data_IF_498559673836
#
_entry.id   IF_498559673836
#
_cell.length_a   1.000
_cell.length_b   1.000
_cell.length_c   1.000
_cell.angle_alpha   90.00
_cell.angle_beta   90.00
_cell.angle_gamma   90.00
#
_symmetry.space_group_name_H-M   'P 1'
#
loop_
_entity.id
_entity.type
_entity.pdbx_description
1 polymer ?
#
# COMPACT_ATOMS: atom_id res chain seq x y z
N UNK A 1 23.59 -3.48 4.01
CA UNK A 1 23.42 -3.10 3.62
C UNK A 1 23.64 -1.71 3.06
N UNK A 2 23.91 -1.43 2.07
CA UNK A 2 24.35 -0.09 1.59
C UNK A 2 23.31 0.42 1.49
N UNK A 3 23.02 2.09 2.00
CA UNK A 3 22.57 2.87 1.82
C UNK A 3 21.62 3.04 0.62
N UNK A 4 22.59 2.97 -0.50
CA UNK A 4 22.21 3.31 -2.13
C UNK A 4 21.76 1.76 -2.38
N UNK A 5 21.47 0.89 -1.43
CA UNK A 5 20.67 -0.64 -1.90
C UNK A 5 19.35 -0.37 -1.73
N UNK A 6 19.67 -0.10 -0.31
CA UNK A 6 18.49 0.51 0.23
C UNK A 6 17.45 1.03 -0.03
N UNK A 7 18.09 2.50 -0.90
CA UNK A 7 17.02 3.40 -1.90
C UNK A 7 16.25 2.79 -3.04
N UNK A 8 17.35 2.08 -3.57
CA UNK A 8 16.88 1.14 -4.78
C UNK A 8 15.51 0.09 -4.29
N UNK A 9 15.95 -0.63 -3.34
CA UNK A 9 14.63 -1.94 -2.66
C UNK A 9 13.76 -1.12 -2.08
N UNK A 10 14.00 0.30 -1.61
CA UNK A 10 13.09 0.91 -1.00
C UNK A 10 11.89 1.29 -2.04
N UNK A 11 12.50 2.14 -3.27
CA UNK A 11 11.51 2.33 -4.66
C UNK A 11 10.83 0.94 -5.27
N UNK A 12 11.60 -0.17 -5.10
CA UNK A 12 11.03 -1.16 -5.85
C UNK A 12 9.92 -1.95 -5.18
N UNK A 13 9.98 -2.07 -3.52
CA UNK A 13 8.70 -2.11 -2.60
C UNK A 13 7.72 -1.17 -2.63
N UNK A 14 8.06 0.32 -2.85
CA UNK A 14 7.07 0.98 -3.26
C UNK A 14 5.83 1.00 -4.36
N UNK A 15 6.69 0.76 -5.95
CA UNK A 15 6.33 0.06 -6.92
C UNK A 15 5.28 -0.64 -7.22
N UNK A 16 6.05 -2.14 -6.23
CA UNK A 16 5.45 -3.49 -5.93
C UNK A 16 4.36 -3.39 -5.06
N UNK A 17 4.32 -2.34 -4.12
CA UNK A 17 3.32 -2.34 -3.31
C UNK A 17 2.06 -1.48 -4.16
N UNK A 18 2.30 -0.62 -5.00
CA UNK A 18 1.07 0.10 -5.60
C UNK A 18 0.23 -0.84 -7.35
N UNK A 19 1.67 -1.64 -7.42
CA UNK A 19 0.82 -2.45 -8.41
C UNK A 19 0.37 -3.77 -7.69
N UNK A 20 0.56 -3.92 -6.70
CA UNK A 20 -0.61 -5.14 -5.80
C UNK A 20 -2.16 -4.38 -4.98
N UNK A 21 -1.71 -2.70 -4.42
CA UNK A 21 -2.68 -2.29 -3.80
C UNK A 21 -4.21 -1.92 -4.60
N UNK A 22 -3.95 -1.27 -6.59
CA UNK A 22 -4.56 -0.87 -6.99
C UNK A 22 -5.58 -2.28 -7.35
N UNK A 23 -4.89 -2.84 -8.14
CA UNK A 23 -6.21 -4.04 -8.33
C UNK A 23 -6.70 -4.52 -7.24
N UNK A 24 -6.49 -5.09 -6.33
CA UNK A 24 -6.74 -5.57 -5.22
C UNK A 24 -8.07 -4.61 -4.41
N UNK A 25 -7.61 -3.40 -4.30
CA UNK A 25 -8.56 -2.08 -4.31
C UNK A 25 -9.27 -2.14 -4.91
N UNK A 26 -9.51 -2.48 -6.05
CA UNK A 26 -10.51 -1.76 -6.99
C UNK A 26 -11.52 -3.04 -7.25
N UNK A 27 -10.88 -4.68 -7.27
CA UNK A 27 -12.02 -6.10 -7.56
C UNK A 27 -12.27 -6.11 -6.17
N UNK A 28 -11.95 -5.32 -5.36
CA UNK A 28 -13.17 -5.56 -3.33
C UNK A 28 -14.00 -4.49 -3.82
N UNK A 29 -14.10 -3.23 -4.18
CA UNK A 29 -14.55 -2.11 -4.48
C UNK A 29 -15.84 -2.91 -5.16
N UNK A 30 -15.57 -3.42 -6.83
CA UNK A 30 -16.46 -4.19 -7.24
C UNK A 30 -16.97 -5.33 -6.74
N UNK A 31 -16.34 -6.17 -5.82
CA UNK A 31 -17.20 -7.48 -5.33
C UNK A 31 -18.34 -6.70 -4.03
N UNK A 32 -17.68 -5.49 -3.59
CA UNK A 32 -18.47 -5.33 -2.55
C UNK A 32 -20.27 -4.57 -3.38
N UNK A 33 -19.93 -3.46 -4.41
CA UNK A 33 -21.02 -3.38 -5.16
C UNK A 33 -21.38 -4.82 -5.84
N UNK A 34 -21.36 -5.57 -6.22
CA UNK A 34 -22.20 -6.72 -6.56
C UNK A 34 -23.11 -6.89 -5.59
N UNK A 35 -21.88 -7.60 -4.82
CA UNK A 35 -22.89 -8.28 -3.24
C UNK A 35 -24.11 -7.22 -2.89
N UNK A 36 -24.01 -6.01 -2.77
CA UNK A 36 -25.24 -4.99 -3.04
C UNK A 36 -26.02 -4.75 -3.81
N UNK A 37 -25.87 -5.29 -4.94
CA UNK A 37 -26.65 -5.07 -5.84
C UNK A 37 -27.30 -6.25 -6.26
N UNK A 38 -26.76 -7.69 -5.71
CA UNK A 38 -27.51 -8.78 -5.50
C UNK A 38 -28.75 -9.06 -4.56
N UNK A 39 -28.10 -8.14 -3.40
CA UNK A 39 -28.68 -7.91 -1.89
C UNK A 39 -30.03 -6.63 -1.92
N UNK A 40 -30.05 -5.99 -3.11
CA UNK A 40 -31.09 -4.86 -3.07
C UNK A 40 -32.25 -5.57 -3.61
N UNK A 41 -32.08 -6.46 -4.27
CA UNK A 41 -33.69 -7.23 -4.93
C UNK A 41 -34.35 -8.00 -3.77
N UNK A 42 -33.93 -7.62 -2.50
CA UNK A 42 -34.76 -8.66 -1.52
C UNK A 42 -35.72 -8.11 -0.51
N UNK A 43 -35.77 -6.86 -0.68
CA UNK A 43 -36.08 -6.02 1.10
C UNK A 43 -37.49 -5.07 0.14
N UNK A 44 -38.44 -5.44 1.08
CA UNK A 44 -39.73 -4.47 0.82
C UNK A 44 -39.17 -3.13 1.94
N UNK A 45 -40.05 -1.84 1.76
CA UNK A 45 -40.35 -1.19 2.92
C UNK A 45 -39.40 0.37 2.26
N UNK A 46 -39.29 1.21 3.01
CA UNK A 46 -38.42 2.31 2.98
C UNK A 46 -37.03 2.20 2.40
N UNK A 47 -36.76 1.03 2.85
CA UNK A 47 -35.04 0.83 2.07
C UNK A 47 -35.25 0.26 0.87
N UNK A 48 -36.79 -0.28 0.14
CA UNK A 48 -36.75 -0.44 -1.36
C UNK A 48 -36.04 1.10 -2.32
N UNK A 49 -36.42 1.83 -1.77
CA UNK A 49 -36.01 2.99 -2.30
C UNK A 49 -34.46 3.88 -2.65
N UNK A 50 -33.83 3.35 -1.41
CA UNK A 50 -32.63 3.11 -1.30
C UNK A 50 -32.24 2.47 -1.97
N UNK A 51 -32.44 1.18 -1.84
CA UNK A 51 -32.22 0.13 -2.90
C UNK A 51 -32.13 0.31 -4.18
N UNK A 52 -32.98 0.45 -4.47
CA UNK A 52 -33.00 0.77 -6.13
C UNK A 52 -32.62 2.20 -6.76
N UNK A 53 -32.00 3.69 -5.72
CA UNK A 53 -30.99 4.13 -5.87
C UNK A 53 -29.85 4.03 -5.91
N UNK A 54 -29.34 2.90 -5.46
CA UNK A 54 -27.97 2.30 -4.79
C UNK A 54 -28.41 1.30 -6.11
N UNK A 55 -28.89 0.10 -6.84
CA UNK A 55 -28.92 -0.27 -8.35
C UNK A 55 -29.13 0.37 -9.63
N UNK A 56 -29.79 1.78 -9.32
CA UNK A 56 -29.10 2.95 -10.83
C UNK A 56 -28.06 2.79 -10.96
N UNK A 57 -27.20 3.80 -9.34
CA UNK A 57 -25.75 4.25 -9.12
C UNK A 57 -24.87 3.02 -9.29
N UNK A 58 -25.13 2.01 -9.29
CA UNK A 58 -24.43 0.73 -9.33
C UNK A 58 -24.34 0.24 -11.13
N UNK A 59 -25.15 0.59 -11.48
CA UNK A 59 -25.62 0.17 -13.18
C UNK A 59 -24.83 1.32 -13.93
N UNK A 60 -25.12 2.48 -13.43
CA UNK A 60 -24.40 3.51 -14.22
C UNK A 60 -22.84 4.03 -13.85
N UNK A 61 -22.58 3.24 -12.93
CA UNK A 61 -20.76 2.92 -12.63
C UNK A 61 -20.87 2.60 -13.99
N UNK A 62 -20.57 1.04 -13.84
CA UNK A 62 -20.59 -0.02 -14.49
C UNK A 62 -20.89 0.33 -16.01
N UNK A 63 -21.83 1.41 -16.63
CA UNK A 63 -22.32 1.26 -17.86
C UNK A 63 -20.78 2.56 -18.32
N UNK A 64 -20.86 3.73 -16.99
CA UNK A 64 -19.38 4.77 -17.42
C UNK A 64 -18.16 4.21 -17.08
N UNK A 65 -17.97 2.80 -16.56
CA UNK A 65 -16.66 2.30 -16.25
C UNK A 65 -16.03 1.01 -17.70
N UNK A 66 -16.32 1.09 -18.71
CA UNK A 66 -16.52 -0.46 -19.52
C UNK A 66 -15.11 -0.80 -19.41
N UNK A 67 -13.83 0.01 -19.49
CA UNK A 67 -12.52 -0.28 -18.99
C UNK A 67 -12.08 -1.13 -17.81
N UNK A 68 -13.54 -1.03 -16.73
CA UNK A 68 -13.67 -2.02 -15.48
C UNK A 68 -13.95 -3.26 -15.55
N UNK A 69 -14.36 -3.87 -16.76
CA UNK A 69 -15.07 -4.94 -17.61
C UNK A 69 -14.24 -5.59 -17.05
N UNK A 70 -12.81 -6.11 -17.00
CA UNK A 70 -12.09 -7.45 -16.58
C UNK A 70 -12.24 -7.26 -15.08
N UNK A 71 -12.38 -6.32 -14.15
CA UNK A 71 -12.70 -6.34 -12.93
C UNK A 71 -13.89 -6.81 -12.60
N UNK A 72 -15.15 -6.48 -12.91
CA UNK A 72 -16.61 -6.46 -13.22
C UNK A 72 -16.74 -7.83 -13.45
N UNK A 73 -16.19 -9.25 -14.07
CA UNK A 73 -16.30 -10.21 -14.59
C UNK A 73 -15.34 -11.00 -13.94
N UNK A 74 -14.08 -10.61 -13.55
CA UNK A 74 -13.57 -11.86 -12.49
C UNK A 74 -13.28 -11.45 -10.93
N UNK A 75 -14.01 -10.42 -10.73
CA UNK A 75 -13.92 -10.46 -9.21
C UNK A 75 -15.04 -11.35 -8.59
N UNK A 76 -14.19 -11.31 -7.22
CA UNK A 76 -15.31 -12.68 -6.66
C UNK A 76 -16.34 -12.02 -6.14
N UNK A 77 -17.54 -12.45 -6.00
CA UNK A 77 -18.92 -11.87 -4.75
C UNK A 77 -18.42 -12.33 -3.39
N UNK A 78 -18.45 -11.04 -2.09
CA UNK A 78 -18.78 -12.11 -1.04
C UNK A 78 -19.58 -12.50 -0.79
N UNK A 79 -20.09 -13.81 -0.70
CA UNK A 79 -20.60 -14.96 -0.25
C UNK A 79 -20.61 -15.57 1.16
N UNK A 80 -21.08 -14.77 2.11
CA UNK A 80 -21.10 -15.42 3.77
C UNK A 80 -21.78 -16.41 4.00
N UNK A 81 -22.43 -17.03 3.40
CA UNK A 81 -23.27 -18.30 3.24
C UNK A 81 -22.54 -19.33 3.12
N UNK A 82 -21.93 -19.46 1.91
CA UNK A 82 -20.82 -20.66 1.54
C UNK A 82 -19.68 -20.59 1.94
N UNK A 83 -18.95 -21.90 2.45
CA UNK A 83 -17.81 -21.96 2.71
C UNK A 83 -17.06 -21.91 1.60
N UNK A 84 -16.06 -20.22 2.17
CA UNK A 84 -14.95 -19.69 1.59
C UNK A 84 -15.24 -19.17 0.33
N UNK A 85 -15.61 -17.89 0.28
CA UNK A 85 -15.19 -17.51 -0.97
C UNK A 85 -13.84 -16.76 -0.64
N UNK A 86 -12.88 -17.98 -0.31
CA UNK A 86 -11.37 -17.77 0.15
C UNK A 86 -10.62 -16.59 -1.03
N UNK A 87 -11.30 -16.30 -2.41
CA UNK A 87 -10.91 -15.62 -3.47
C UNK A 87 -11.04 -14.04 -3.38
N UNK A 88 -12.12 -13.82 -2.58
CA UNK A 88 -12.24 -12.41 -1.66
C UNK A 88 -11.05 -12.31 -0.52
N UNK A 89 -11.06 -13.38 0.46
CA UNK A 89 -10.17 -13.08 1.44
C UNK A 89 -8.95 -12.65 0.87
N UNK A 90 -8.40 -13.65 -0.18
CA UNK A 90 -6.85 -13.16 -0.29
C UNK A 90 -6.87 -11.97 -1.05
N UNK A 91 -7.96 -11.75 -1.66
CA UNK A 91 -8.13 -10.23 -2.57
C UNK A 91 -7.93 -8.91 -1.53
N UNK A 92 -8.77 -9.17 -0.64
CA UNK A 92 -8.54 -8.30 0.74
C UNK A 92 -7.42 -8.38 1.57
N UNK A 93 -6.51 -9.36 1.60
CA UNK A 93 -5.59 -9.47 2.50
C UNK A 93 -3.85 -8.37 1.45
N UNK A 94 -4.54 -9.01 0.29
CA UNK A 94 -3.67 -8.23 -0.79
C UNK A 94 -3.18 -6.56 -0.73
N UNK A 95 -4.91 -6.19 0.07
CA UNK A 95 -4.80 -4.35 0.01
C UNK A 95 -3.52 -4.28 1.19
N UNK A 96 -3.82 -4.86 1.91
CA UNK A 96 -2.92 -4.64 3.26
C UNK A 96 -1.38 -5.00 2.71
N UNK A 97 -1.43 -6.10 2.42
CA UNK A 97 0.00 -6.71 2.06
C UNK A 97 0.45 -4.83 0.61
N UNK A 98 -0.16 -4.54 0.21
CA UNK A 98 0.27 -4.07 -0.85
C UNK A 98 0.84 -2.28 0.25
N UNK A 99 -0.13 -2.00 1.04
CA UNK A 99 0.10 -0.66 1.71
C UNK A 99 1.36 -1.22 2.90
N UNK A 100 1.62 -2.48 3.24
CA UNK A 100 2.14 -2.62 4.07
C UNK A 100 4.12 -2.67 3.30
N UNK A 101 3.96 -2.85 2.00
CA UNK A 101 5.03 -3.10 1.17
C UNK A 101 5.35 -1.30 0.92
N UNK A 102 4.38 -0.28 0.61
CA UNK A 102 4.94 0.88 0.90
C UNK A 102 5.34 1.70 2.14
N UNK A 103 4.70 1.55 2.86
CA UNK A 103 5.07 1.83 4.44
C UNK A 103 6.10 1.44 4.50
N UNK A 104 6.70 0.16 4.30
CA UNK A 104 8.04 -0.67 4.45
C UNK A 104 9.16 0.22 3.51
N UNK A 105 8.79 -0.03 2.15
CA UNK A 105 9.55 1.00 0.82
C UNK A 105 9.63 2.80 1.47
N UNK A 106 8.90 2.95 1.89
CA UNK A 106 8.72 4.93 2.62
C UNK A 106 10.05 5.01 3.25
N UNK A 107 9.85 3.58 4.77
CA UNK A 107 10.78 3.79 5.86
C UNK A 107 12.31 4.21 4.78
N UNK A 108 12.48 2.58 4.34
CA UNK A 108 13.97 2.24 3.61
C UNK A 108 13.90 3.93 3.23
N UNK A 109 13.17 4.20 2.23
CA UNK A 109 13.75 5.71 1.15
C UNK A 109 14.35 6.66 1.79
N UNK A 110 13.80 6.87 3.53
CA UNK A 110 13.56 8.06 4.80
C UNK A 110 15.03 7.94 5.11
N UNK A 111 15.42 6.71 5.39
CA UNK A 111 16.40 6.47 5.60
C UNK A 111 17.73 6.48 5.10
N UNK A 112 17.76 5.29 3.77
CA UNK A 112 19.02 6.34 3.03
C UNK A 112 18.71 7.61 2.43
N UNK A 113 17.69 8.68 2.39
CA UNK A 113 18.03 9.93 1.96
C UNK A 113 18.43 10.48 3.46
N UNK A 114 18.16 10.47 4.62
CA UNK A 114 18.88 10.78 5.85
C UNK A 114 20.46 10.40 6.16
N UNK A 115 20.85 9.28 5.86
CA UNK A 115 21.73 8.93 5.95
C UNK A 115 22.86 9.59 4.42
N UNK A 116 22.65 9.33 3.44
CA UNK A 116 23.32 10.60 2.56
C UNK A 116 23.02 11.99 2.93
N UNK A 117 22.63 12.66 3.79
CA UNK A 117 22.37 14.05 3.74
C UNK A 117 23.90 13.96 4.91
N UNK A 118 23.69 13.25 6.03
CA UNK A 118 24.58 12.95 6.78
C UNK A 118 26.28 12.59 6.30
N UNK A 119 26.09 11.70 5.63
CA UNK A 119 27.64 11.60 4.43
C UNK A 119 27.88 12.69 3.69
N UNK A 120 26.88 13.63 3.46
CA UNK A 120 27.10 14.91 2.40
C UNK A 120 27.75 15.85 3.77
N UNK A 121 27.13 15.93 4.60
CA UNK A 121 27.32 16.79 5.59
C UNK A 121 28.91 17.00 6.34
N UNK A 122 28.84 15.33 6.63
CA UNK A 122 30.41 15.02 6.82
C UNK A 122 31.80 15.38 5.88
N UNK A 123 30.76 15.36 4.74
CA UNK A 123 32.16 15.57 3.48
C UNK A 123 32.29 16.93 3.60
N UNK A 124 31.71 18.22 3.61
CA UNK A 124 31.65 19.36 3.62
C UNK A 124 32.47 19.65 5.27
N UNK A 125 31.89 19.18 6.40
CA UNK A 125 33.10 19.70 7.00
C UNK A 125 34.36 19.51 7.46
N UNK A 126 34.57 18.02 6.36
CA UNK A 126 35.89 17.72 6.29
C UNK A 126 36.93 18.50 5.19
N UNK A 127 36.12 19.12 4.46
CA UNK A 127 36.69 19.90 3.89
C UNK A 127 37.13 21.28 4.49
N UNK A 128 35.85 21.89 4.85
CA UNK A 128 36.10 22.66 5.31
C UNK A 128 37.42 22.69 6.94
N UNK A 129 38.04 21.50 7.06
CA UNK A 129 38.51 21.07 7.89
C UNK A 129 40.01 21.20 7.43
N UNK A 130 40.12 20.44 5.79
CA UNK A 130 41.31 20.57 5.09
C UNK A 130 41.77 21.35 4.07
N UNK A 131 40.83 22.74 3.72
CA UNK A 131 41.04 23.85 2.83
C UNK A 131 42.79 24.21 2.76
N UNK A 132 43.63 23.77 4.11
CA UNK A 132 45.07 24.01 3.99
C UNK A 132 45.88 23.25 2.96
N UNK A 133 46.01 22.33 2.70
CA UNK A 133 46.38 21.60 1.88
C UNK A 133 45.36 20.59 0.68
N UNK A 134 45.73 21.60 -0.43
CA UNK A 134 44.39 20.98 -1.48
C UNK A 134 44.78 20.33 -1.96
N UNK A 135 45.63 19.38 -2.44
CA UNK A 135 45.63 18.22 -3.19
C UNK A 135 45.64 17.32 -3.19
N UNK A 136 45.65 16.65 -1.32
CA UNK A 136 45.57 15.68 -1.11
C UNK A 136 43.92 15.48 -1.11
N UNK A 137 42.91 16.20 -0.54
CA UNK A 137 41.86 16.26 -0.39
C UNK A 137 40.95 15.54 -1.67
N UNK A 138 41.24 15.66 -2.64
CA UNK A 138 40.43 15.15 -3.29
C UNK A 138 40.26 13.44 -3.32
N UNK A 139 41.33 12.97 -2.74
CA UNK A 139 41.43 11.70 -2.82
C UNK A 139 40.93 10.65 -1.06
N UNK A 140 41.37 11.91 -0.32
CA UNK A 140 40.81 11.59 0.87
C UNK A 140 39.40 11.76 0.91
N UNK A 141 38.93 12.50 0.29
CA UNK A 141 37.69 12.60 0.19
C UNK A 141 37.15 11.48 -0.89
N UNK A 142 37.47 10.75 -1.38
CA UNK A 142 37.00 9.54 -2.12
C UNK A 142 37.08 8.45 -0.53
N UNK A 143 38.05 8.27 -0.64
CA UNK A 143 38.46 6.84 0.54
C UNK A 143 37.41 7.73 1.80
N UNK A 144 37.31 8.66 2.20
CA UNK A 144 36.41 8.90 3.01
C UNK A 144 35.24 8.58 3.21
N UNK A 145 34.89 8.77 2.16
CA UNK A 145 33.30 8.36 1.36
C UNK A 145 33.09 6.66 1.29
N UNK A 146 34.00 6.08 0.64
CA UNK A 146 33.85 4.30 0.70
C UNK A 146 33.70 4.09 2.19
N UNK A 147 34.55 4.87 2.96
CA UNK A 147 35.05 4.33 4.69
C UNK A 147 33.53 4.33 5.32
N UNK A 148 32.93 5.32 5.53
CA UNK A 148 31.75 6.12 5.80
C UNK A 148 30.60 4.85 5.61
N UNK A 149 30.79 5.04 4.13
CA UNK A 149 29.48 4.00 3.48
C UNK A 149 29.84 2.28 3.87
N UNK A 150 30.55 1.75 4.25
CA UNK A 150 31.05 0.79 4.79
C UNK A 150 30.30 0.34 6.13
N UNK A 151 30.79 1.70 6.44
CA UNK A 151 30.33 1.43 8.63
C UNK A 151 28.92 1.84 8.60
N UNK A 152 27.79 2.68 7.83
CA UNK A 152 26.72 2.63 7.59
C UNK A 152 25.84 1.44 7.33
N UNK A 153 25.33 0.32 8.56
CA UNK A 153 24.78 -0.83 8.05
C UNK A 153 23.00 -0.47 8.31
N UNK A 154 22.11 -0.19 7.16
CA UNK A 154 20.60 -0.18 6.73
C UNK A 154 20.15 -1.35 7.40
N UNK A 155 19.43 -1.41 8.56
CA UNK A 155 18.87 -2.27 9.38
C UNK A 155 17.96 -3.16 8.00
N UNK A 156 16.96 -3.89 7.72
CA UNK A 156 16.14 -4.62 6.64
C UNK A 156 14.87 -4.29 7.56
N UNK A 157 13.95 -3.86 7.16
CA UNK A 157 12.74 -3.06 6.98
C UNK A 157 12.21 -4.48 6.83
N UNK A 158 10.77 -5.58 7.68
CA UNK A 158 10.98 -6.23 6.70
C UNK A 158 8.90 -6.20 6.61
N UNK A 159 8.03 -6.24 5.59
CA UNK A 159 6.85 -6.09 6.04
C UNK A 159 6.44 -6.35 6.86
N UNK A 160 6.63 -7.41 7.81
CA UNK A 160 5.99 -7.83 8.96
C UNK A 160 6.02 -6.70 9.94
N UNK A 161 6.88 -6.29 10.01
CA UNK A 161 7.05 -4.93 10.93
C UNK A 161 6.32 -3.98 10.99
N UNK A 162 5.23 -3.49 9.67
CA UNK A 162 4.35 -3.17 9.62
C UNK A 162 3.03 -3.36 10.12
N UNK A 163 3.04 -3.29 11.12
CA UNK A 163 1.88 -4.01 12.25
C UNK A 163 0.61 -3.31 12.14
N UNK A 164 0.53 -1.55 11.92
CA UNK A 164 -0.70 -1.16 11.50
C UNK A 164 -1.19 -1.21 10.06
N UNK A 165 -0.71 -0.74 9.21
CA UNK A 165 -1.22 -1.52 7.46
C UNK A 165 -1.20 -2.89 7.42
N UNK A 166 -0.92 -3.99 8.11
CA UNK A 166 -1.09 -5.19 7.91
C UNK A 166 -1.65 -6.08 8.86
N UNK A 167 -1.93 -5.66 10.63
CA UNK A 167 -2.62 -6.28 11.12
C UNK A 167 -3.76 -5.87 11.73
N UNK A 168 -3.61 -4.64 12.47
CA UNK A 168 -5.09 -3.27 13.07
C UNK A 168 -5.59 -2.69 11.53
N UNK A 169 -5.61 -2.66 10.69
CA UNK A 169 -6.14 -2.17 9.28
C UNK A 169 -7.03 -2.77 9.10
N UNK A 170 -6.50 -4.01 8.82
CA UNK A 170 -7.74 -4.87 8.28
C UNK A 170 -8.88 -5.10 8.95
N UNK A 171 -8.67 -5.34 10.35
CA UNK A 171 -9.36 -5.42 11.26
C UNK A 171 -10.41 -4.44 11.55
N UNK A 172 -9.84 -3.03 11.38
CA UNK A 172 -11.26 -1.59 11.77
C UNK A 172 -11.50 -1.82 10.45
N UNK A 173 -10.92 -2.28 9.37
CA UNK A 173 -12.18 -1.94 7.79
C UNK A 173 -13.15 -3.38 8.36
N UNK A 174 -12.87 -4.13 8.40
CA UNK A 174 -13.71 -5.31 8.69
C UNK A 174 -14.80 -5.00 9.86
N UNK A 175 -14.70 -4.27 10.79
CA UNK A 175 -15.64 -3.92 11.66
C UNK A 175 -16.38 -2.39 11.30
N UNK A 176 -15.37 -1.63 10.47
CA UNK A 176 -16.63 -0.65 10.36
C UNK A 176 -17.60 -1.14 8.55
N UNK A 177 -16.98 -1.81 7.92
CA UNK A 177 -17.70 -2.44 7.06
C UNK A 177 -19.06 -3.20 7.41
N UNK A 178 -18.77 -4.13 8.64
CA UNK A 178 -20.02 -4.70 9.53
C UNK A 178 -20.75 -3.57 10.06
N UNK A 179 -20.66 -2.76 10.20
CA UNK A 179 -21.15 -1.68 10.85
C UNK A 179 -21.96 -1.13 9.90
N UNK A 180 -21.59 -0.66 8.85
CA UNK A 180 -22.19 -0.28 7.64
C UNK A 180 -22.76 -0.74 7.27
N UNK A 181 -23.23 -2.24 6.82
CA UNK A 181 -23.79 -3.10 6.27
C UNK A 181 -24.70 -3.39 6.90
N UNK A 182 -24.72 -3.57 8.32
CA UNK A 182 -25.76 -3.96 9.33
C UNK A 182 -26.57 -2.47 9.38
N UNK A 183 -26.28 -1.24 9.84
CA UNK A 183 -26.84 0.04 9.51
C UNK A 183 -28.15 0.00 8.10
N UNK A 184 -27.51 -0.55 7.42
CA UNK A 184 -28.62 -0.42 5.82
C UNK A 184 -29.51 -1.45 5.55
N UNK A 185 -28.93 -2.13 6.78
CA UNK A 185 -29.86 -3.44 6.79
C UNK A 185 -29.52 -4.80 5.74
N UNK A 186 -28.61 -4.87 5.63
CA UNK A 186 -27.75 -5.75 4.80
C UNK A 186 -27.53 -6.79 5.13
N UNK A 187 -27.03 -6.62 6.45
CA UNK A 187 -27.16 -8.28 7.46
C UNK A 187 -27.48 -8.41 9.00
#
# INVERSE_FOLDING_TARGET
MTYQQAGRIGVLKRIAGWVIFIPATLSTIISVLKFMYQHSEKQPGINAVMMDFAHVMIEMVRFNTPFLNVFWYNSPQPDFTRHANISFWIIYILIFVGLALQASGARMCRQARFLREHVEDSLILERAKGEEGXXXXXXXXXXXREALESRIVVPRHTIFLQIFPLYILPVIVLVLGYVFFSLLGFL
#
